data_IF_403860851234
#
_entry.id   IF_403860851234
#
_cell.length_a   1.000
_cell.length_b   1.000
_cell.length_c   1.000
_cell.angle_alpha   90.00
_cell.angle_beta   90.00
_cell.angle_gamma   90.00
#
_symmetry.space_group_name_H-M   'P 1'
#
loop_
_entity.id
_entity.type
_entity.pdbx_description
1 polymer ?
#
# COMPACT_ATOMS: atom_id res chain seq x y z
N UNK A 1 23.42 -21.18 22.28
CA UNK A 1 22.92 -20.56 21.77
C UNK A 1 21.90 -19.59 22.13
N UNK A 2 22.04 -18.16 22.45
CA UNK A 2 21.27 -17.51 23.36
C UNK A 2 19.87 -17.26 22.83
N UNK A 3 18.41 -17.61 23.49
CA UNK A 3 17.24 -17.60 23.81
C UNK A 3 16.89 -15.49 23.95
N UNK A 4 18.17 -14.78 23.05
CA UNK A 4 17.89 -13.30 23.76
C UNK A 4 17.25 -12.94 22.11
N UNK A 5 17.19 -13.66 21.17
CA UNK A 5 16.19 -13.09 19.76
C UNK A 5 14.41 -13.73 19.95
N UNK A 6 13.95 -13.92 20.80
CA UNK A 6 12.52 -13.82 20.74
C UNK A 6 12.03 -12.52 21.44
N UNK A 7 11.48 -11.69 20.98
CA UNK A 7 10.81 -10.72 21.43
C UNK A 7 9.63 -10.81 22.42
N UNK A 8 9.05 -11.00 23.50
CA UNK A 8 7.60 -11.14 23.96
C UNK A 8 6.75 -11.03 23.30
N UNK A 9 5.67 -11.47 23.34
CA UNK A 9 4.17 -11.63 22.48
C UNK A 9 3.81 -10.30 23.50
N UNK A 10 3.56 -10.04 24.52
CA UNK A 10 3.12 -9.15 25.95
C UNK A 10 3.85 -7.87 25.09
N UNK A 11 5.35 -7.75 24.48
CA UNK A 11 5.79 -6.42 24.18
C UNK A 11 5.21 -6.14 23.19
N UNK A 12 5.29 -7.15 22.02
CA UNK A 12 4.83 -7.16 20.60
C UNK A 12 3.27 -6.10 20.52
N UNK A 13 1.99 -6.66 21.76
CA UNK A 13 1.09 -6.11 21.39
C UNK A 13 1.07 -4.91 22.36
N UNK A 14 1.95 -4.40 23.12
CA UNK A 14 2.03 -3.14 24.32
C UNK A 14 2.65 -2.25 23.43
N UNK A 15 3.64 -2.75 22.64
CA UNK A 15 4.55 -1.06 21.65
C UNK A 15 3.98 -0.56 20.74
N UNK A 16 3.49 0.38 20.70
CA UNK A 16 2.71 1.41 19.83
C UNK A 16 3.77 1.12 18.31
N UNK A 17 5.26 1.16 18.20
CA UNK A 17 5.73 1.05 16.58
C UNK A 17 5.39 -0.54 16.01
N UNK A 18 5.09 -1.91 16.67
CA UNK A 18 4.44 -2.66 16.31
C UNK A 18 2.90 -2.82 15.41
N UNK A 19 2.45 -2.19 16.53
CA UNK A 19 0.64 -1.91 15.93
C UNK A 19 0.78 -0.91 15.21
N UNK A 20 1.73 -0.06 14.68
CA UNK A 20 1.57 0.84 13.92
C UNK A 20 2.32 0.34 12.59
N UNK A 21 2.96 -0.79 12.21
CA UNK A 21 3.44 -1.30 11.83
C UNK A 21 2.67 -2.48 10.96
N UNK A 22 1.36 -2.91 11.67
CA UNK A 22 0.59 -3.83 11.39
C UNK A 22 -0.92 -2.90 10.68
N UNK A 23 -0.89 -1.99 11.21
CA UNK A 23 -2.22 -0.56 10.69
C UNK A 23 -1.79 -0.20 9.45
N UNK A 24 -0.40 -0.42 9.13
CA UNK A 24 0.60 0.42 8.00
C UNK A 24 0.67 -1.10 7.05
N UNK A 25 0.58 -2.37 7.10
CA UNK A 25 0.67 -3.36 6.46
C UNK A 25 -0.36 -3.46 5.70
N UNK A 26 -1.75 -3.23 6.91
CA UNK A 26 -3.55 -3.37 6.31
C UNK A 26 -3.82 -2.58 5.40
N UNK A 27 -3.27 -0.96 6.06
CA UNK A 27 -3.53 -0.08 4.95
C UNK A 27 -2.84 -0.16 3.64
N UNK A 28 -1.53 -0.77 3.18
CA UNK A 28 -1.02 -1.10 2.02
C UNK A 28 -2.08 -1.98 1.42
N UNK A 29 -2.72 -3.39 2.04
CA UNK A 29 -3.20 -4.12 1.56
C UNK A 29 -4.19 -4.06 0.84
N UNK A 30 -4.84 -3.25 1.55
CA UNK A 30 -6.85 -2.45 1.34
C UNK A 30 -6.28 -2.18 -0.69
N UNK A 31 -5.82 -1.37 -0.82
CA UNK A 31 -5.83 -0.83 -2.21
C UNK A 31 -4.80 -1.44 -3.14
N UNK A 32 -3.90 -2.25 -2.62
CA UNK A 32 -3.59 -3.49 -3.54
C UNK A 32 -4.02 -4.72 -3.93
N UNK A 33 -4.73 -5.24 -3.02
CA UNK A 33 -5.62 -6.50 -3.03
C UNK A 33 -6.88 -5.66 -4.24
N UNK A 34 -7.47 -4.41 -4.02
CA UNK A 34 -8.50 -4.30 -4.64
C UNK A 34 -7.78 -4.28 -6.09
N UNK A 35 -6.57 -3.98 -6.57
CA UNK A 35 -5.99 -3.10 -7.73
C UNK A 35 -5.69 -4.78 -8.61
N UNK A 36 -5.41 -5.90 -8.16
CA UNK A 36 -4.60 -7.06 -8.16
C UNK A 36 -5.73 -8.06 -8.33
N UNK A 37 -7.16 -8.04 -7.61
CA UNK A 37 -7.83 -9.24 -7.66
C UNK A 37 -9.04 -8.96 -8.09
N UNK A 38 -9.85 -7.97 -7.22
CA UNK A 38 -11.00 -7.54 -7.08
C UNK A 38 -11.44 -6.71 -8.35
N UNK A 39 -10.52 -5.72 -9.17
CA UNK A 39 -10.68 -5.30 -10.42
C UNK A 39 -11.18 -6.07 -11.30
N UNK A 40 -10.29 -7.11 -11.45
CA UNK A 40 -10.16 -8.24 -12.71
C UNK A 40 -11.63 -8.86 -12.43
N UNK A 41 -12.08 -8.80 -11.30
CA UNK A 41 -13.26 -9.85 -10.86
C UNK A 41 -14.34 -8.78 -11.66
N UNK A 42 -14.23 -7.94 -11.21
CA UNK A 42 -15.21 -6.61 -11.52
C UNK A 42 -15.31 -6.55 -12.68
N UNK A 43 -14.26 -6.39 -13.65
CA UNK A 43 -14.36 -5.95 -14.90
C UNK A 43 -15.07 -7.02 -15.70
N UNK A 44 -14.94 -8.26 -15.45
CA UNK A 44 -15.38 -9.55 -15.88
C UNK A 44 -16.59 -9.52 -15.72
N UNK A 45 -17.18 -9.35 -14.17
CA UNK A 45 -18.51 -8.76 -14.27
C UNK A 45 -19.56 -8.04 -15.27
N UNK A 46 -18.81 -6.79 -15.60
CA UNK A 46 -18.89 -6.04 -16.25
C UNK A 46 -19.18 -6.71 -17.89
N UNK A 47 -18.41 -7.42 -18.32
CA UNK A 47 -18.37 -8.56 -19.51
C UNK A 47 -17.07 -7.91 -20.81
N UNK A 48 -16.21 -6.99 -19.67
CA UNK A 48 -15.35 -7.00 -20.38
C UNK A 48 -14.62 -7.87 -20.97
N UNK A 49 -13.81 -7.92 -22.27
CA UNK A 49 -12.79 -8.86 -22.65
C UNK A 49 -11.91 -9.18 -22.19
N UNK A 50 -11.32 -9.97 -22.47
CA UNK A 50 -9.90 -10.59 -21.60
C UNK A 50 -8.88 -9.72 -22.02
N UNK A 51 -8.74 -9.31 -23.30
CA UNK A 51 -7.87 -7.97 -23.77
C UNK A 51 -7.80 -6.61 -22.75
N UNK A 52 -8.95 -5.82 -22.66
CA UNK A 52 -8.68 -5.20 -22.01
C UNK A 52 -8.95 -5.50 -20.17
N UNK A 53 -9.53 -6.65 -20.02
CA UNK A 53 -8.95 -6.62 -18.33
C UNK A 53 -7.58 -6.92 -17.87
N UNK A 54 -6.95 -7.71 -18.94
CA UNK A 54 -5.12 -7.55 -19.64
C UNK A 54 -4.68 -6.03 -19.63
N UNK A 55 -5.03 -5.44 -20.62
CA UNK A 55 -4.49 -4.07 -20.46
C UNK A 55 -4.76 -3.25 -19.33
N UNK A 56 -5.69 -3.03 -18.76
CA UNK A 56 -6.20 -2.53 -17.36
C UNK A 56 -5.20 -2.91 -16.00
N UNK A 57 -5.22 -4.50 -16.52
CA UNK A 57 -4.30 -4.94 -15.20
C UNK A 57 -2.41 -4.19 -15.47
N UNK A 58 -1.97 -3.71 -16.37
CA UNK A 58 -0.65 -3.43 -16.38
C UNK A 58 -1.10 -2.21 -15.85
N UNK A 59 -2.12 -1.55 -15.57
CA UNK A 59 -2.05 -0.52 -13.91
C UNK A 59 -1.55 -1.35 -13.10
N UNK A 60 -1.08 -2.04 -12.66
CA UNK A 60 -0.13 -2.60 -11.93
C UNK A 60 0.92 -2.58 -11.79
N UNK A 61 2.09 -2.15 -12.95
CA UNK A 61 3.06 -1.72 -13.11
C UNK A 61 4.03 -0.71 -12.23
N UNK A 62 2.90 -0.15 -11.32
CA UNK A 62 3.92 0.75 -10.57
C UNK A 62 4.34 0.63 -9.59
N UNK A 63 3.85 -1.35 -9.04
CA UNK A 63 4.18 -1.50 -8.29
C UNK A 63 5.64 -2.40 -8.35
N UNK A 64 5.78 -2.79 -9.63
CA UNK A 64 6.93 -3.15 -10.28
C UNK A 64 8.27 -2.51 -10.48
N UNK A 65 8.06 -1.25 -10.41
CA UNK A 65 8.98 0.13 -10.87
C UNK A 65 9.05 1.05 -10.04
N UNK A 66 8.28 0.86 -8.58
CA UNK A 66 8.54 1.85 -7.75
C UNK A 66 9.84 2.13 -7.18
N UNK A 67 10.82 1.38 -7.17
CA UNK A 67 12.23 1.45 -7.19
C UNK A 67 12.96 2.63 -7.46
N UNK A 68 12.13 2.85 -8.67
CA UNK A 68 12.85 4.36 -9.30
C UNK A 68 12.38 5.42 -9.01
N UNK A 69 11.46 5.26 -7.94
CA UNK A 69 10.97 6.66 -7.51
C UNK A 69 10.98 7.07 -6.14
N UNK A 70 11.47 5.79 -5.35
CA UNK A 70 11.94 5.49 -4.11
C UNK A 70 12.81 6.95 -3.59
N UNK A 71 13.96 7.11 -4.11
CA UNK A 71 15.07 7.99 -3.66
C UNK A 71 14.04 9.40 -3.68
N UNK A 72 13.90 9.49 -4.55
CA UNK A 72 12.75 11.03 -4.57
C UNK A 72 11.79 11.02 -2.94
N UNK A 73 10.78 9.90 -3.05
CA UNK A 73 10.08 9.37 -2.02
C UNK A 73 11.36 9.88 -0.87
N UNK A 74 12.56 9.44 -0.54
CA UNK A 74 13.21 9.61 0.36
C UNK A 74 14.01 10.93 0.83
N UNK A 75 14.06 11.60 -0.49
CA UNK A 75 14.56 12.82 -0.07
C UNK A 75 13.67 14.40 -0.54
N UNK A 76 12.64 14.00 -1.21
CA UNK A 76 11.87 15.24 -1.26
C UNK A 76 10.86 15.19 0.16
N UNK A 77 10.86 16.52 0.80
CA UNK A 77 10.16 16.83 1.90
C UNK A 77 9.10 17.63 1.16
N UNK A 78 7.84 17.36 1.99
CA UNK A 78 6.20 17.82 1.86
C UNK A 78 5.83 18.82 2.83
N UNK A 79 7.55 19.92 2.59
CA UNK A 79 6.70 21.14 3.52
C UNK A 79 6.31 20.93 4.94
N UNK A 80 5.71 21.89 5.30
CA UNK A 80 4.97 21.61 6.73
C UNK A 80 4.68 20.62 7.26
N UNK A 81 4.06 19.45 6.64
CA UNK A 81 3.75 18.51 6.58
C UNK A 81 4.84 17.45 7.32
N UNK A 82 6.06 17.61 6.95
CA UNK A 82 7.30 16.97 6.92
C UNK A 82 7.78 17.72 8.38
N UNK A 83 7.80 19.05 8.75
CA UNK A 83 8.26 19.62 9.77
C UNK A 83 7.29 18.70 11.14
N UNK A 84 6.07 18.66 10.73
CA UNK A 84 4.91 18.10 12.45
C UNK A 84 4.77 16.23 12.45
N UNK A 85 5.10 15.71 11.09
CA UNK A 85 5.01 14.49 11.20
C UNK A 85 6.39 13.66 11.02
N UNK A 86 7.47 14.55 10.53
CA UNK A 86 8.55 13.52 10.11
C UNK A 86 8.05 12.92 8.65
N UNK A 87 9.47 12.86 8.24
CA UNK A 87 9.42 12.40 6.75
C UNK A 87 8.68 11.30 6.24
N UNK A 88 8.60 9.88 7.17
CA UNK A 88 8.23 8.98 6.03
C UNK A 88 6.48 8.92 6.58
N UNK A 89 6.34 9.65 7.94
CA UNK A 89 4.57 9.91 8.14
C UNK A 89 3.42 10.62 7.28
N UNK A 90 4.79 11.78 6.60
CA UNK A 90 4.30 12.49 5.64
C UNK A 90 3.47 12.17 4.71
N UNK A 91 4.79 10.91 3.94
CA UNK A 91 4.43 10.48 2.62
C UNK A 91 3.59 9.82 2.76
N UNK A 92 3.39 8.56 3.53
CA UNK A 92 1.95 7.75 4.21
C UNK A 92 0.93 8.60 4.35
N UNK A 93 0.88 9.76 4.78
CA UNK A 93 -0.18 10.21 5.18
C UNK A 93 -1.15 11.34 3.67
N UNK A 94 0.05 11.54 3.20
CA UNK A 94 -0.08 12.16 1.63
C UNK A 94 -0.81 11.27 0.85
N UNK A 95 -0.36 10.49 0.53
CA UNK A 95 -0.86 9.04 -0.09
C UNK A 95 -1.81 8.81 0.30
N UNK A 96 -2.33 8.45 1.17
CA UNK A 96 -3.49 7.65 1.99
C UNK A 96 -4.77 9.29 1.51
N UNK A 97 -4.10 10.62 1.88
CA UNK A 97 -5.49 11.20 1.83
C UNK A 97 -5.80 11.44 0.08
N UNK A 98 -4.76 11.27 -0.66
CA UNK A 98 -4.91 11.19 -2.28
C UNK A 98 -5.52 9.53 -2.34
N UNK A 99 -5.14 8.15 -1.94
CA UNK A 99 -5.78 7.23 -2.41
C UNK A 99 -7.11 7.15 -2.24
N UNK A 100 -7.62 7.79 -1.20
CA UNK A 100 -9.63 7.79 -0.21
C UNK A 100 -10.13 8.06 -1.77
N UNK A 101 -9.88 9.66 -2.48
CA UNK A 101 -10.83 9.79 -3.48
C UNK A 101 -10.49 9.28 -4.36
N UNK A 102 -9.18 9.18 -4.89
CA UNK A 102 -8.84 8.38 -5.69
C UNK A 102 -9.69 7.00 -5.99
N UNK A 103 -9.63 6.07 -5.38
CA UNK A 103 -10.66 4.81 -4.88
C UNK A 103 -12.09 5.04 -5.42
N UNK A 104 -12.72 6.03 -4.66
CA UNK A 104 -13.72 6.46 -4.93
C UNK A 104 -13.90 6.87 -6.17
N UNK A 105 -13.50 7.95 -6.80
CA UNK A 105 -13.66 8.29 -8.24
C UNK A 105 -13.73 6.88 -9.08
N UNK A 106 -12.43 6.31 -9.05
CA UNK A 106 -12.49 5.15 -9.44
C UNK A 106 -13.55 4.05 -9.66
N UNK A 107 -14.16 3.90 -8.28
CA UNK A 107 -15.60 3.12 -7.78
C UNK A 107 -16.74 3.98 -8.77
N UNK A 108 -16.72 5.15 -9.09
CA UNK A 108 -17.75 5.36 -9.65
C UNK A 108 -17.88 5.33 -10.77
N UNK A 109 -16.86 5.37 -11.41
CA UNK A 109 -16.48 4.87 -13.62
C UNK A 109 -17.42 3.69 -13.75
N UNK A 110 -17.55 4.27 -14.83
CA UNK A 110 -17.86 2.88 -15.67
C UNK A 110 -17.27 2.53 -16.68
N UNK A 111 -16.55 1.33 -16.31
CA UNK A 111 -15.71 0.97 -17.42
C UNK A 111 -15.94 0.56 -18.84
N UNK A 112 -17.22 0.70 -19.07
CA UNK A 112 -18.24 0.53 -20.09
C UNK A 112 -18.04 1.38 -21.22
N UNK A 113 -18.36 2.81 -20.64
CA UNK A 113 -18.28 4.17 -21.20
C UNK A 113 -16.66 4.20 -21.46
N UNK A 114 -15.87 4.23 -20.80
CA UNK A 114 -14.31 4.54 -20.87
C UNK A 114 -13.63 3.86 -19.99
N UNK A 115 -13.54 2.75 -21.09
CA UNK A 115 -12.02 2.01 -20.33
C UNK A 115 -10.53 3.08 -20.63
N UNK A 116 -10.62 3.85 -21.20
CA UNK A 116 -9.44 5.02 -21.27
C UNK A 116 -9.31 5.50 -19.78
N UNK A 117 -10.32 6.30 -18.97
CA UNK A 117 -10.64 6.69 -17.89
C UNK A 117 -10.30 6.23 -17.04
N UNK A 118 -11.11 5.04 -17.16
CA UNK A 118 -11.05 4.04 -15.82
C UNK A 118 -9.31 3.37 -15.58
N UNK A 119 -9.12 3.01 -16.78
CA UNK A 119 -7.37 2.38 -16.91
C UNK A 119 -6.40 3.95 -16.07
N UNK A 120 -6.72 5.10 -16.34
CA UNK A 120 -5.83 6.01 -15.71
C UNK A 120 -6.43 6.27 -14.44
N UNK A 121 -7.73 6.21 -13.78
CA UNK A 121 -7.85 6.17 -12.40
C UNK A 121 -7.18 4.56 -11.88
N UNK A 122 -7.18 3.35 -12.27
CA UNK A 122 -6.72 2.24 -11.79
C UNK A 122 -4.98 2.25 -11.57
N UNK A 123 -4.10 3.52 -12.67
CA UNK A 123 -3.11 3.30 -12.66
C UNK A 123 -2.48 4.58 -11.13
N UNK A 124 -3.60 5.32 -11.41
CA UNK A 124 -3.12 6.57 -10.02
C UNK A 124 -3.59 5.82 -9.05
N UNK A 125 -4.65 5.36 -8.45
CA UNK A 125 -4.32 4.21 -7.45
C UNK A 125 -3.53 3.38 -7.25
N UNK A 126 -2.81 2.49 -8.57
CA UNK A 126 -1.43 1.74 -8.32
C UNK A 126 -0.07 2.69 -8.01
N UNK A 127 -0.02 3.72 -8.55
CA UNK A 127 1.04 4.94 -8.39
C UNK A 127 0.67 5.42 -6.51
N UNK A 128 -0.10 5.70 -6.18
CA UNK A 128 0.12 5.90 -4.74
C UNK A 128 0.00 5.01 -3.90
N UNK A 129 -0.35 4.00 -3.64
CA UNK A 129 -0.21 2.70 -3.28
C UNK A 129 0.71 2.62 -3.12
N UNK A 130 1.46 2.36 -4.30
CA UNK A 130 3.25 1.47 -4.44
C UNK A 130 3.98 2.56 -4.25
N UNK A 131 3.90 3.96 -4.23
CA UNK A 131 4.87 5.00 -3.38
C UNK A 131 4.72 5.42 -1.83
N UNK A 132 2.98 4.84 -1.60
CA UNK A 132 2.86 5.01 -0.01
C UNK A 132 3.11 3.33 0.61
N UNK A 133 3.37 2.05 -0.55
CA UNK A 133 4.47 1.32 0.10
C UNK A 133 5.97 1.74 0.19
N UNK A 134 6.67 2.36 -0.45
CA UNK A 134 7.85 2.74 -0.34
C UNK A 134 8.35 3.47 0.87
N UNK A 135 7.34 4.09 1.58
CA UNK A 135 7.16 5.25 2.49
C UNK A 135 6.80 4.17 3.58
N UNK A 136 6.07 3.11 3.74
CA UNK A 136 5.73 2.15 4.77
C UNK A 136 7.19 1.57 5.22
N UNK A 137 7.98 0.84 4.20
CA UNK A 137 9.08 -0.18 4.38
C UNK A 137 10.18 0.41 4.45
N UNK A 138 10.48 1.89 4.33
CA UNK A 138 11.60 2.91 4.74
C UNK A 138 11.16 3.30 6.27
N UNK A 139 9.80 3.67 6.78
CA UNK A 139 9.87 3.85 8.38
C UNK A 139 9.63 2.90 8.91
N UNK A 140 9.52 1.19 8.64
CA UNK A 140 9.26 0.10 9.44
C UNK A 140 10.51 -0.20 9.63
N UNK A 141 11.94 -0.24 8.60
CA UNK A 141 13.38 -0.05 9.03
C UNK A 141 13.87 1.19 10.04
N UNK A 142 13.08 2.39 10.08
CA UNK A 142 14.03 3.20 10.32
C UNK A 142 13.40 3.22 11.99
N UNK A 143 12.21 2.37 12.37
CA UNK A 143 11.61 2.91 13.44
C UNK A 143 11.96 1.05 14.68
N UNK A 144 12.46 0.37 13.86
CA UNK A 144 12.85 -0.91 14.62
C UNK A 144 14.35 -1.65 14.70
N UNK A 145 14.59 -1.81 15.73
CA UNK A 145 16.29 -2.37 15.98
C UNK A 145 16.42 -3.36 14.84
N UNK A 146 17.45 -4.01 14.45
CA UNK A 146 17.74 -4.81 13.60
C UNK A 146 17.75 -6.42 14.26
N UNK A 147 17.59 -6.57 15.22
CA UNK A 147 17.00 -7.93 16.17
C UNK A 147 14.80 -7.81 15.99
N UNK A 148 14.16 -6.69 16.03
CA UNK A 148 13.00 -6.73 15.71
C UNK A 148 12.49 -7.18 14.52
N UNK A 149 13.34 -6.94 13.24
CA UNK A 149 12.98 -6.52 12.04
C UNK A 149 12.21 -8.02 11.56
N UNK A 150 12.68 -9.16 11.98
CA UNK A 150 11.76 -10.37 11.78
C UNK A 150 10.42 -10.63 12.24
N UNK A 151 10.39 -9.72 13.52
CA UNK A 151 9.07 -9.67 13.65
C UNK A 151 7.51 -8.83 13.21
N UNK A 152 9.01 -7.28 12.89
CA UNK A 152 8.34 -6.15 12.37
C UNK A 152 7.91 -6.86 10.65
N UNK A 153 8.68 -7.42 10.08
CA UNK A 153 8.09 -7.86 8.82
C UNK A 153 7.19 -9.43 8.71
N UNK A 154 6.66 -9.84 10.27
CA UNK A 154 5.61 -10.69 10.26
C UNK A 154 4.53 -9.73 10.07
N UNK A 155 4.39 -9.28 11.00
CA UNK A 155 3.23 -7.85 11.69
C UNK A 155 3.00 -7.48 10.11
N UNK A 156 3.97 -6.59 9.23
CA UNK A 156 3.34 -6.16 8.18
C UNK A 156 2.98 -7.09 7.07
N UNK A 157 3.46 -8.51 7.11
CA UNK A 157 2.31 -9.18 5.93
C UNK A 157 0.96 -9.78 6.77
N UNK A 158 1.01 -10.10 7.75
CA UNK A 158 -0.25 -10.21 8.59
C UNK A 158 -1.46 -9.10 8.29
N UNK A 159 -1.12 -7.62 8.51
CA UNK A 159 -1.36 -6.87 8.02
C UNK A 159 -2.21 -6.40 6.80
N UNK A 160 -0.94 -6.39 5.95
CA UNK A 160 -0.89 -6.98 4.37
C UNK A 160 -1.97 -7.85 4.05
N UNK A 161 -2.20 -8.98 4.66
CA UNK A 161 -3.16 -10.32 4.40
C UNK A 161 -4.71 -9.80 4.88
N UNK A 162 -4.38 -9.23 6.46
CA UNK A 162 -6.06 -8.55 6.99
C UNK A 162 -6.50 -7.93 6.02
N UNK A 163 -6.05 -6.99 5.35
CA UNK A 163 -6.10 -5.49 4.63
C UNK A 163 -6.86 -6.17 3.05
N UNK A 164 -6.00 -7.12 2.67
CA UNK A 164 -6.43 -7.97 1.41
C UNK A 164 -7.76 -8.66 1.73
N UNK A 165 -8.00 -9.43 2.53
CA UNK A 165 -9.30 -10.17 3.22
C UNK A 165 -10.35 -9.65 3.17
N UNK A 166 -9.93 -8.47 3.78
CA UNK A 166 -11.26 -7.19 3.98
C UNK A 166 -11.56 -6.58 2.32
N UNK A 167 -11.09 -6.63 1.56
CA UNK A 167 -11.13 -6.24 0.12
C UNK A 167 -11.83 -7.23 -1.27
N UNK A 168 -12.00 -8.41 -0.29
CA UNK A 168 -12.09 -9.82 -1.07
C UNK A 168 -11.51 -10.84 -2.00
N UNK A 169 -10.03 -10.44 -1.42
CA UNK A 169 -9.27 -11.12 -2.44
C UNK A 169 -9.02 -12.71 -1.65
#
# INVERSE_FOLDING_TARGET
MDDASKVPWATILRDPRFRAIFFFGLASGLPSSLVFATLSIWLREEGLSRTSIGLIGAAATPYAINFLWAPFVDRLRLGPLTGRLGQRRSWIMACQLMLAPAVIVMGLQSPQTSLLTFGFCALLVSFLSATQDVAIDAYRVEILKPEEYGVGAALAIYGWHTGAFLTGA
#
